data_IF_296955780454
#
_entry.id   IF_296955780454
#
_cell.length_a   1.000
_cell.length_b   1.000
_cell.length_c   1.000
_cell.angle_alpha   90.00
_cell.angle_beta   90.00
_cell.angle_gamma   90.00
#
_symmetry.space_group_name_H-M   'P 1'
#
loop_
_entity.id
_entity.type
_entity.pdbx_description
1 polymer ?
#
# COMPACT_ATOMS: atom_id res chain seq x y z
N UNK A 1 4.90 26.60 27.62
CA UNK A 1 4.56 25.09 27.28
C UNK A 1 3.63 24.93 26.42
N UNK A 2 3.47 24.69 25.11
CA UNK A 2 2.25 24.67 24.43
C UNK A 2 1.50 23.17 24.57
N UNK A 3 0.35 23.38 24.08
CA UNK A 3 -0.81 22.36 24.99
C UNK A 3 -0.75 21.68 23.97
N UNK A 4 0.16 20.29 23.17
CA UNK A 4 0.06 19.16 22.66
C UNK A 4 -1.25 18.48 22.47
N UNK A 5 -2.35 19.23 22.38
CA UNK A 5 -3.89 18.28 21.90
C UNK A 5 -3.57 17.98 20.84
N UNK A 6 -3.87 16.85 20.54
CA UNK A 6 -3.97 15.87 19.39
C UNK A 6 -5.43 16.44 18.79
N UNK A 7 -5.73 16.69 17.47
CA UNK A 7 -7.04 17.46 16.93
C UNK A 7 -7.88 16.41 17.28
N UNK A 8 -9.18 16.69 17.77
CA UNK A 8 -10.00 15.82 18.12
C UNK A 8 -10.91 15.10 16.77
N UNK A 9 -10.36 15.74 16.04
CA UNK A 9 -10.79 15.23 14.17
C UNK A 9 -9.63 13.92 14.09
N UNK A 10 -9.20 13.34 14.80
CA UNK A 10 -7.62 12.57 14.11
C UNK A 10 -8.42 11.44 15.48
N UNK A 11 -8.67 11.43 16.70
CA UNK A 11 -9.15 10.55 17.68
C UNK A 11 -10.39 9.84 16.77
N UNK A 12 -11.18 10.39 16.39
CA UNK A 12 -12.62 9.67 15.35
C UNK A 12 -11.88 8.68 14.23
N UNK A 13 -10.93 9.01 13.19
CA UNK A 13 -10.81 8.54 12.10
C UNK A 13 -10.14 7.79 12.30
N UNK A 14 -8.93 7.74 13.58
CA UNK A 14 -8.29 6.24 13.73
C UNK A 14 -8.89 5.45 14.61
N UNK A 15 -10.31 5.37 15.24
CA UNK A 15 -11.15 4.86 15.54
C UNK A 15 -12.32 3.74 14.37
N UNK A 16 -12.35 4.69 13.57
CA UNK A 16 -12.95 4.41 12.26
C UNK A 16 -12.06 3.46 11.71
N UNK A 17 -10.70 3.42 11.31
CA UNK A 17 -9.88 2.94 10.39
C UNK A 17 -9.51 1.46 11.95
N UNK A 18 -9.68 1.40 12.62
CA UNK A 18 -9.57 0.48 13.61
C UNK A 18 -10.59 -0.22 13.96
N UNK A 19 -11.73 -0.07 13.55
CA UNK A 19 -13.48 -0.89 13.15
C UNK A 19 -13.31 -1.09 11.79
N UNK A 20 -12.74 -0.29 10.87
CA UNK A 20 -12.59 -1.14 9.58
C UNK A 20 -11.68 -2.32 9.58
N UNK A 21 -10.71 -2.33 10.54
CA UNK A 21 -9.90 -3.33 10.25
C UNK A 21 -10.36 -4.49 11.33
N UNK A 22 -10.90 -4.34 12.43
CA UNK A 22 -11.76 -5.40 13.29
C UNK A 22 -12.75 -6.09 12.24
N UNK A 23 -13.48 -5.54 11.62
CA UNK A 23 -14.77 -5.81 10.63
C UNK A 23 -13.77 -6.42 9.43
N UNK A 24 -12.88 -6.13 9.03
CA UNK A 24 -12.01 -7.01 7.71
C UNK A 24 -11.34 -8.24 8.47
N UNK A 25 -10.99 -7.97 9.58
CA UNK A 25 -10.35 -9.39 10.41
C UNK A 25 -11.42 -10.28 10.84
N UNK A 26 -12.79 -9.75 11.55
CA UNK A 26 -13.82 -10.43 12.00
C UNK A 26 -13.94 -11.41 10.76
N UNK A 27 -14.27 -10.45 9.39
CA UNK A 27 -14.69 -11.09 8.19
C UNK A 27 -13.69 -12.38 7.48
N UNK A 28 -12.38 -12.31 7.66
CA UNK A 28 -11.87 -13.29 7.66
C UNK A 28 -11.68 -14.81 8.95
N UNK A 29 -12.01 -14.27 10.05
CA UNK A 29 -11.64 -15.23 11.06
C UNK A 29 -12.61 -15.83 11.44
N UNK A 30 -14.15 -15.56 11.64
CA UNK A 30 -15.26 -16.27 11.97
C UNK A 30 -15.74 -17.21 10.57
N UNK A 31 -15.03 -18.52 10.89
CA UNK A 31 -15.39 -19.54 9.81
C UNK A 31 -16.70 -19.88 9.79
N UNK A 32 -17.51 -19.93 8.66
CA UNK A 32 -18.88 -19.80 8.73
C UNK A 32 -20.02 -18.91 8.33
N UNK A 33 -19.30 -17.78 8.44
CA UNK A 33 -19.87 -16.12 8.32
C UNK A 33 -20.47 -16.77 6.46
N UNK A 34 -19.68 -17.12 5.76
CA UNK A 34 -20.05 -17.31 4.34
C UNK A 34 -20.44 -19.12 3.97
N UNK A 35 -21.09 -19.94 4.32
CA UNK A 35 -21.03 -21.27 4.22
C UNK A 35 -21.15 -21.43 3.28
N UNK A 36 -21.71 -21.02 2.21
CA UNK A 36 -22.06 -21.27 0.48
C UNK A 36 -20.47 -20.60 0.03
N UNK A 37 -19.29 -20.46 0.21
CA UNK A 37 -18.45 -20.67 -0.35
C UNK A 37 -17.67 -21.85 -0.20
N UNK A 38 -16.89 -22.34 -1.19
CA UNK A 38 -16.13 -23.51 -1.32
C UNK A 38 -15.10 -23.52 -0.17
N UNK A 39 -14.28 -24.69 0.55
CA UNK A 39 -12.89 -24.44 1.36
C UNK A 39 -11.52 -23.31 0.58
N UNK A 40 -11.76 -23.89 -0.82
CA UNK A 40 -10.63 -23.01 -1.49
C UNK A 40 -11.12 -21.60 -1.39
N UNK A 41 -12.04 -20.96 -1.88
CA UNK A 41 -12.82 -19.99 -2.18
C UNK A 41 -12.45 -19.09 0.00
N UNK A 42 -12.70 -19.89 0.89
CA UNK A 42 -13.06 -19.74 2.12
C UNK A 42 -11.43 -19.31 2.82
N UNK A 43 -10.59 -20.04 2.35
CA UNK A 43 -8.98 -19.68 2.29
C UNK A 43 -8.54 -18.48 1.73
N UNK A 44 -8.79 -18.41 0.50
CA UNK A 44 -8.87 -17.30 -0.06
C UNK A 44 -8.43 -15.81 0.91
N UNK A 45 -10.11 -15.54 0.99
CA UNK A 45 -10.86 -14.77 1.89
C UNK A 45 -10.13 -14.35 2.73
N UNK A 46 -9.57 -15.66 3.76
CA UNK A 46 -8.79 -15.80 5.20
C UNK A 46 -7.34 -15.49 4.88
N UNK A 47 -6.90 -15.41 3.65
CA UNK A 47 -5.36 -15.50 3.23
C UNK A 47 -5.91 -13.45 3.28
N UNK A 48 -6.43 -13.04 2.60
CA UNK A 48 -6.94 -11.32 2.25
C UNK A 48 -6.93 -11.13 3.41
N UNK A 49 -8.08 -10.99 4.13
CA UNK A 49 -8.65 -10.49 5.88
C UNK A 49 -7.15 -10.87 6.56
N UNK A 50 -6.38 -11.62 6.44
CA UNK A 50 -5.35 -11.36 7.22
C UNK A 50 -3.93 -10.88 6.80
N UNK A 51 -4.17 -10.55 5.10
CA UNK A 51 -2.92 -9.42 4.88
C UNK A 51 -3.70 -8.23 5.26
N UNK A 52 -5.00 -8.03 4.74
CA UNK A 52 -5.21 -6.49 5.18
C UNK A 52 -5.09 -6.15 6.43
N UNK A 53 -5.82 -6.82 6.90
CA UNK A 53 -5.85 -6.94 8.70
C UNK A 53 -4.41 -6.74 9.07
N UNK A 54 -3.91 -7.38 8.96
CA UNK A 54 -2.07 -7.61 9.43
C UNK A 54 -1.55 -6.59 9.17
N UNK A 55 -1.73 -6.21 7.61
CA UNK A 55 -1.18 -4.30 6.94
C UNK A 55 -1.23 -2.98 7.86
N UNK A 56 -2.80 -3.29 8.27
CA UNK A 56 -3.51 -2.37 8.82
C UNK A 56 -2.80 -2.54 10.58
N UNK A 57 -2.89 -3.20 11.01
CA UNK A 57 -2.35 -3.78 12.27
C UNK A 57 -0.92 -3.04 12.60
N UNK A 58 0.14 -3.75 11.58
CA UNK A 58 1.30 -2.84 11.58
C UNK A 58 1.59 -1.83 11.59
N UNK A 59 0.28 -1.08 10.54
CA UNK A 59 0.57 0.51 10.53
C UNK A 59 0.16 1.52 11.38
N UNK A 60 -0.97 0.87 12.34
CA UNK A 60 -1.25 1.24 13.41
C UNK A 60 -0.21 0.94 15.10
N UNK A 61 0.11 -0.27 14.88
CA UNK A 61 1.44 -0.51 15.96
C UNK A 61 3.28 0.79 15.86
N UNK A 62 2.57 0.78 14.59
CA UNK A 62 3.93 1.75 13.64
C UNK A 62 3.63 3.45 14.40
N UNK A 63 2.38 3.78 14.15
CA UNK A 63 1.63 4.96 14.73
C UNK A 63 1.34 4.94 16.03
N UNK A 64 1.49 3.96 17.01
CA UNK A 64 1.98 3.81 18.67
C UNK A 64 3.09 4.29 18.91
N UNK A 65 4.13 4.12 18.19
CA UNK A 65 5.41 4.46 18.63
C UNK A 65 5.42 6.10 18.30
N UNK A 66 5.69 7.10 19.54
CA UNK A 66 6.02 8.30 19.47
C UNK A 66 7.02 8.98 18.34
N UNK A 67 7.89 8.52 18.02
CA UNK A 67 9.07 8.85 16.85
C UNK A 67 8.43 9.28 15.93
N UNK A 68 7.84 7.63 15.45
CA UNK A 68 7.34 7.29 14.03
C UNK A 68 5.99 7.92 13.87
N UNK A 69 4.91 8.17 14.81
CA UNK A 69 3.96 9.04 14.56
C UNK A 69 4.09 10.50 14.88
N UNK A 70 5.05 10.99 15.50
CA UNK A 70 5.49 12.36 15.48
C UNK A 70 6.45 12.92 14.22
N UNK A 71 7.00 11.82 13.57
CA UNK A 71 7.62 11.99 12.05
C UNK A 71 6.62 12.28 10.87
N UNK A 72 5.16 11.11 11.39
CA UNK A 72 4.31 10.87 10.24
C UNK A 72 3.49 12.18 10.33
N UNK A 73 3.18 12.71 11.47
CA UNK A 73 2.61 14.03 11.13
C UNK A 73 2.83 15.30 11.37
N UNK A 74 4.44 15.50 11.50
CA UNK A 74 5.55 16.66 10.91
C UNK A 74 6.15 16.24 9.21
N UNK A 75 6.00 15.44 8.55
CA UNK A 75 5.50 14.64 7.27
C UNK A 75 4.00 15.66 6.55
N UNK A 76 3.37 14.92 7.41
CA UNK A 76 1.58 15.31 7.51
C UNK A 76 1.38 17.08 7.64
N UNK A 77 2.48 18.15 8.10
CA UNK A 77 1.95 18.89 9.06
C UNK A 77 3.00 20.43 8.40
N UNK A 78 4.20 19.81 7.23
CA UNK A 78 4.93 20.45 6.62
C UNK A 78 4.32 20.65 5.07
N UNK A 79 3.04 21.55 5.52
CA UNK A 79 2.28 22.25 4.60
C UNK A 79 2.69 23.41 4.29
N UNK A 80 3.88 24.53 4.80
CA UNK A 80 3.59 25.81 5.43
C UNK A 80 4.87 26.54 5.17
N UNK A 81 6.04 25.69 4.49
CA UNK A 81 7.48 26.24 4.70
C UNK A 81 8.31 25.77 3.22
N UNK A 82 7.64 26.84 2.42
CA UNK A 82 8.39 26.72 0.54
C UNK A 82 10.06 26.59 0.82
N UNK A 83 10.62 25.78 1.40
CA UNK A 83 11.98 25.69 1.48
C UNK A 83 12.67 24.15 0.90
N UNK A 84 11.64 23.19 0.56
CA UNK A 84 12.42 21.65 0.12
C UNK A 84 12.15 21.25 -1.26
N UNK A 85 12.68 22.41 -2.24
CA UNK A 85 12.86 21.38 -3.18
C UNK A 85 14.10 20.35 -3.48
N UNK A 86 14.12 19.97 -2.67
CA UNK A 86 14.92 18.87 -2.25
C UNK A 86 15.10 17.22 -3.06
N UNK A 87 15.90 16.90 -3.86
CA UNK A 87 16.44 16.28 -4.19
C UNK A 87 16.58 15.03 -3.16
N UNK A 88 16.38 15.71 -1.83
CA UNK A 88 16.24 14.05 -1.01
C UNK A 88 15.28 13.13 -0.99
N UNK A 89 13.53 13.73 -1.83
CA UNK A 89 12.37 13.21 -1.28
C UNK A 89 12.43 11.86 -2.83
N UNK A 90 12.91 12.27 -3.99
CA UNK A 90 13.05 11.09 -4.94
C UNK A 90 14.06 10.50 -4.35
N UNK A 91 15.18 10.65 -3.25
CA UNK A 91 16.27 9.61 -2.75
C UNK A 91 15.88 8.69 -1.97
N UNK A 92 14.87 9.76 -0.74
CA UNK A 92 14.06 8.76 -0.32
C UNK A 92 13.31 7.95 -0.38
N UNK A 93 12.37 8.12 -1.62
CA UNK A 93 11.40 6.97 -2.75
C UNK A 93 12.14 6.38 -3.27
N UNK A 94 12.60 6.42 -3.62
CA UNK A 94 14.67 5.10 -4.33
C UNK A 94 15.12 4.58 -2.80
N UNK A 95 15.42 4.72 -1.71
CA UNK A 95 15.83 3.81 -0.98
C UNK A 95 14.73 3.40 -0.90
N UNK A 96 13.47 4.07 -0.15
CA UNK A 96 11.98 2.78 0.15
C UNK A 96 11.59 1.54 -1.32
N UNK A 97 12.00 1.81 -2.06
CA UNK A 97 11.98 1.07 -3.87
C UNK A 97 12.79 -0.19 -3.16
N UNK A 98 14.04 0.29 -2.99
CA UNK A 98 15.28 -0.49 -2.80
C UNK A 98 14.88 -1.48 -1.76
N UNK A 99 14.76 -0.86 -0.25
CA UNK A 99 14.22 -1.62 0.87
C UNK A 99 12.73 -2.64 0.18
N UNK A 100 11.65 -1.87 -0.32
CA UNK A 100 10.91 -2.64 -0.85
C UNK A 100 11.13 -4.19 -1.76
N UNK A 101 12.47 -3.81 -3.15
CA UNK A 101 12.60 -5.09 -3.49
C UNK A 101 13.48 -6.05 -3.15
N UNK A 102 14.53 -5.73 -1.99
CA UNK A 102 15.25 -6.45 -1.03
C UNK A 102 14.49 -7.44 -0.28
N UNK A 103 13.18 -6.75 1.02
CA UNK A 103 12.48 -7.24 1.37
C UNK A 103 11.66 -8.20 0.68
N UNK A 104 11.21 -8.34 -0.72
CA UNK A 104 10.81 -9.08 -1.36
C UNK A 104 11.74 -10.50 -1.72
N UNK A 105 12.61 -9.99 -1.96
CA UNK A 105 13.74 -10.85 -2.11
C UNK A 105 14.31 -11.82 -1.31
N UNK A 106 14.57 -11.46 -0.18
CA UNK A 106 14.17 -11.88 1.23
C UNK A 106 13.22 -12.67 1.76
N UNK A 107 12.14 -12.05 1.58
CA UNK A 107 10.55 -12.91 1.94
C UNK A 107 11.07 -14.04 0.77
N UNK A 108 10.83 -13.80 -0.36
CA UNK A 108 11.46 -15.11 -1.42
C UNK A 108 12.18 -16.13 -1.02
N UNK A 109 13.57 -15.66 -0.96
CA UNK A 109 14.57 -16.60 -0.28
C UNK A 109 15.07 -17.08 1.23
N UNK A 110 14.24 -16.31 2.46
CA UNK A 110 14.44 -17.09 3.42
C UNK A 110 13.51 -17.88 3.90
N UNK A 111 12.88 -18.21 2.51
CA UNK A 111 11.22 -18.64 3.17
C UNK A 111 11.71 -20.65 3.40
N UNK A 112 11.78 -21.13 4.46
CA UNK A 112 11.91 -22.17 4.82
C UNK A 112 10.94 -23.23 4.35
N UNK A 113 10.58 -24.49 3.78
CA UNK A 113 9.61 -25.07 3.28
C UNK A 113 8.68 -25.53 4.25
N UNK A 114 9.70 -25.83 5.63
CA UNK A 114 9.01 -25.82 6.86
C UNK A 114 8.49 -24.54 7.81
N UNK A 115 8.44 -23.72 7.61
CA UNK A 115 8.29 -22.53 7.94
C UNK A 115 6.62 -22.25 8.73
N UNK A 116 6.66 -22.15 9.85
CA UNK A 116 5.41 -21.78 11.09
C UNK A 116 4.80 -20.89 10.08
N UNK A 117 3.67 -20.63 10.29
CA UNK A 117 2.27 -19.92 9.66
C UNK A 117 2.61 -18.45 10.15
N UNK A 118 3.11 -18.15 11.56
CA UNK A 118 3.53 -16.77 11.79
C UNK A 118 4.66 -16.21 11.66
N UNK A 119 6.00 -17.43 11.02
CA UNK A 119 7.07 -16.78 10.12
C UNK A 119 6.38 -16.08 9.12
N UNK A 120 5.36 -16.97 8.53
CA UNK A 120 5.04 -16.41 7.24
C UNK A 120 4.46 -15.54 7.14
N UNK A 121 3.88 -15.08 8.08
CA UNK A 121 2.82 -13.79 8.12
C UNK A 121 4.09 -12.63 8.18
N UNK A 122 5.05 -12.78 9.64
CA UNK A 122 6.01 -11.91 10.27
C UNK A 122 6.66 -11.23 8.78
N UNK A 123 7.12 -12.45 7.89
CA UNK A 123 8.11 -12.32 6.79
C UNK A 123 7.13 -11.19 5.53
N UNK A 124 5.83 -11.81 5.10
CA UNK A 124 4.68 -11.01 4.27
C UNK A 124 4.73 -9.67 4.45
N UNK A 125 4.74 -9.26 6.02
CA UNK A 125 4.92 -7.78 6.27
C UNK A 125 5.71 -7.12 6.18
N UNK A 126 7.11 -7.57 5.98
CA UNK A 126 8.68 -6.32 6.10
C UNK A 126 7.98 -5.66 4.36
N UNK A 127 7.53 -6.15 3.44
CA UNK A 127 7.98 -5.43 2.30
C UNK A 127 6.62 -3.98 2.23
N UNK A 128 5.62 -4.07 4.06
CA UNK A 128 4.63 -2.52 3.91
C UNK A 128 5.58 -1.56 4.70
N UNK A 129 6.75 -2.03 5.66
CA UNK A 129 7.44 -1.13 5.82
C UNK A 129 8.43 -0.05 5.25
N UNK A 130 8.27 -0.54 4.27
CA UNK A 130 8.75 -0.08 2.53
C UNK A 130 7.95 0.85 1.77
N UNK A 131 6.77 0.13 1.58
CA UNK A 131 5.80 0.54 1.21
C UNK A 131 5.26 1.96 2.05
N UNK A 132 5.23 1.86 3.28
CA UNK A 132 4.72 3.02 3.64
C UNK A 132 5.97 4.20 3.70
N UNK A 133 6.92 4.38 4.09
CA UNK A 133 8.11 4.99 3.57
C UNK A 133 7.80 5.63 2.14
N UNK A 134 7.89 4.70 1.05
CA UNK A 134 7.52 5.31 -0.18
C UNK A 134 6.32 5.98 -0.46
N UNK A 135 5.10 5.76 0.51
CA UNK A 135 3.81 6.25 0.24
C UNK A 135 4.00 7.98 1.12
N UNK A 136 5.01 8.16 2.13
CA UNK A 136 5.43 8.90 2.98
C UNK A 136 5.59 10.40 1.89
N UNK A 137 7.02 9.82 1.46
CA UNK A 137 7.97 10.22 -0.06
C UNK A 137 6.77 10.92 -0.77
N UNK A 138 5.84 9.84 -1.53
CA UNK A 138 5.30 10.53 -2.65
C UNK A 138 3.99 11.69 -1.95
N UNK A 139 3.91 11.42 -1.10
CA UNK A 139 3.04 12.29 -0.41
C UNK A 139 3.82 13.63 -0.17
N UNK A 140 4.52 13.67 0.75
CA UNK A 140 5.49 15.05 0.78
C UNK A 140 5.77 15.61 -1.40
N UNK A 141 6.44 14.68 -1.91
CA UNK A 141 6.62 15.16 -3.36
C UNK A 141 5.34 15.84 -4.07
N UNK A 142 4.48 15.43 -3.77
CA UNK A 142 2.89 15.64 -3.75
C UNK A 142 2.79 17.68 -3.44
N UNK A 143 3.14 17.22 -2.32
CA UNK A 143 2.39 18.55 -1.57
C UNK A 143 3.77 19.59 -2.28
N UNK A 144 5.07 19.25 -2.78
CA UNK A 144 5.81 19.97 -3.42
C UNK A 144 5.58 21.18 -5.06
N UNK A 145 5.21 19.97 -5.26
CA UNK A 145 4.09 20.47 -6.57
C UNK A 145 3.45 21.68 -6.71
N UNK A 146 3.27 22.42 -7.76
CA UNK A 146 2.35 23.36 -8.34
C UNK A 146 0.51 22.67 -8.31
N UNK A 147 -0.28 23.67 -8.29
CA UNK A 147 -1.68 22.95 -8.45
C UNK A 147 -1.49 21.94 -9.46
N UNK A 148 -1.22 22.59 -10.77
CA UNK A 148 -1.68 22.02 -12.12
C UNK A 148 -0.20 20.35 -12.21
N UNK A 149 1.04 20.57 -11.94
CA UNK A 149 1.69 19.34 -11.74
C UNK A 149 1.34 18.57 -10.75
N UNK A 150 0.58 19.09 -9.69
CA UNK A 150 0.10 17.92 -8.46
C UNK A 150 -1.22 17.05 -8.82
N UNK A 151 -2.26 18.09 -10.03
CA UNK A 151 -3.04 17.36 -10.02
C UNK A 151 -2.79 16.27 -11.78
N UNK A 152 -2.03 16.71 -12.24
CA UNK A 152 -1.56 15.55 -13.37
C UNK A 152 -1.38 14.58 -12.45
N UNK A 153 -0.42 14.43 -11.32
CA UNK A 153 0.54 13.27 -11.28
C UNK A 153 -0.97 12.62 -10.02
N UNK A 154 -1.60 12.84 -9.59
CA UNK A 154 -2.80 12.46 -8.94
C UNK A 154 -3.54 12.03 -9.82
N UNK A 155 -3.80 12.58 -10.83
CA UNK A 155 -5.13 11.66 -12.27
C UNK A 155 -3.88 10.83 -12.38
N UNK A 156 -2.79 10.77 -12.67
CA UNK A 156 -2.07 9.47 -13.52
C UNK A 156 -2.06 8.57 -12.54
N UNK A 157 -2.42 8.88 -11.19
CA UNK A 157 -2.12 7.79 -10.19
C UNK A 157 -3.35 6.89 -10.20
N UNK A 158 -4.30 8.23 -9.98
CA UNK A 158 -5.78 7.03 -10.14
C UNK A 158 -6.10 6.29 -11.49
N UNK A 159 -5.83 6.83 -12.39
CA UNK A 159 -6.35 6.14 -13.66
C UNK A 159 -5.45 5.10 -13.70
N UNK A 160 -4.17 5.17 -13.49
CA UNK A 160 -3.43 3.55 -13.69
C UNK A 160 -3.68 2.98 -12.59
N UNK A 161 -3.95 3.00 -11.53
CA UNK A 161 -4.63 2.49 -10.18
C UNK A 161 -6.07 1.77 -10.75
N UNK A 162 -6.73 2.51 -11.76
CA UNK A 162 -7.98 1.80 -12.13
C UNK A 162 -7.54 1.12 -12.92
N UNK A 163 -6.82 1.61 -14.11
CA UNK A 163 -6.54 0.24 -15.41
C UNK A 163 -6.11 -1.09 -14.82
N UNK A 164 -5.11 -0.90 -13.68
CA UNK A 164 -4.40 -1.73 -13.62
C UNK A 164 -5.08 -2.91 -12.66
N UNK A 165 -5.52 -2.22 -11.80
CA UNK A 165 -6.89 -3.11 -11.39
C UNK A 165 -7.96 -3.69 -12.07
N UNK A 166 -8.28 -2.91 -12.85
CA UNK A 166 -9.57 -3.58 -14.11
C UNK A 166 -8.49 -5.38 -14.96
N UNK A 167 -7.31 -4.67 -15.25
CA UNK A 167 -6.79 -5.72 -15.99
C UNK A 167 -5.92 -6.73 -15.05
N UNK A 168 -5.98 -6.77 -14.03
CA UNK A 168 -6.17 -7.82 -13.10
C UNK A 168 -7.43 -8.98 -12.48
N UNK A 169 -8.23 -7.84 -12.72
CA UNK A 169 -9.68 -8.47 -12.53
C UNK A 169 -10.37 -9.28 -13.96
N UNK A 170 -9.44 -8.95 -15.08
CA UNK A 170 -9.96 -9.63 -16.23
C UNK A 170 -8.97 -10.66 -16.28
N UNK A 171 -7.65 -10.77 -16.23
CA UNK A 171 -7.02 -12.12 -15.93
C UNK A 171 -7.56 -12.36 -15.02
N UNK A 172 -7.85 -12.46 -14.26
CA UNK A 172 -8.68 -13.44 -13.14
C UNK A 172 -9.89 -13.96 -13.89
N UNK A 173 -10.55 -13.34 -14.07
CA UNK A 173 -12.02 -14.14 -15.13
C UNK A 173 -11.19 -14.64 -16.03
N UNK A 174 -10.48 -14.96 -16.91
CA UNK A 174 -9.75 -15.44 -18.18
C UNK A 174 -8.86 -16.56 -17.39
N UNK A 175 -7.98 -16.80 -16.16
CA UNK A 175 -7.88 -17.90 -15.60
C UNK A 175 -8.82 -18.57 -14.86
N UNK A 176 -9.83 -18.08 -14.46
CA UNK A 176 -11.06 -19.05 -14.04
C UNK A 176 -12.07 -20.17 -15.29
N UNK A 177 -12.07 -18.89 -16.44
CA UNK A 177 -12.29 -19.65 -17.59
C UNK A 177 -11.42 -20.88 -17.93
N UNK A 178 -10.07 -21.43 -17.49
CA UNK A 178 -8.99 -21.87 -17.76
C UNK A 178 -8.37 -21.44 -19.40
N UNK A 179 -8.17 -19.97 -19.80
CA UNK A 179 -7.59 -19.81 -20.95
C UNK A 179 -6.41 -19.14 -21.08
N UNK A 180 -5.56 -19.03 -19.45
CA UNK A 180 -5.05 -18.50 -19.05
C UNK A 180 -4.49 -19.34 -17.69
N UNK A 181 -3.08 -19.75 -17.84
CA UNK A 181 -2.10 -20.10 -16.36
C UNK A 181 -1.25 -18.97 -16.39
N UNK A 182 -1.31 -17.97 -15.04
CA UNK A 182 -0.36 -16.87 -14.73
C UNK A 182 -0.24 -17.39 -13.40
N UNK A 183 1.40 -17.66 -13.14
CA UNK A 183 1.95 -17.97 -12.06
C UNK A 183 1.45 -16.40 -10.70
N UNK A 184 1.18 -16.87 -9.55
CA UNK A 184 0.35 -16.02 -8.75
C UNK A 184 1.78 -14.96 -8.38
N UNK A 185 2.72 -15.42 -8.10
CA UNK A 185 3.64 -14.78 -7.63
C UNK A 185 4.56 -14.38 -8.67
N UNK A 186 4.49 -14.63 -9.92
CA UNK A 186 4.74 -13.89 -11.09
C UNK A 186 3.97 -12.05 -11.35
N UNK A 187 2.57 -12.94 -10.75
CA UNK A 187 1.26 -12.28 -11.24
C UNK A 187 1.21 -10.64 -10.15
N UNK A 188 1.69 -11.11 -8.98
CA UNK A 188 2.16 -10.20 -7.76
C UNK A 188 2.79 -9.11 -8.37
N UNK A 189 4.37 -9.83 -8.48
CA UNK A 189 5.45 -9.48 -8.76
C UNK A 189 5.33 -7.95 -9.73
N UNK A 190 4.78 -8.50 -10.57
CA UNK A 190 4.46 -7.34 -12.04
C UNK A 190 3.23 -6.55 -11.50
N UNK A 191 2.71 -6.33 -10.84
CA UNK A 191 2.02 -5.29 -10.43
C UNK A 191 1.91 -3.96 -10.18
N UNK A 192 3.38 -3.81 -9.42
CA UNK A 192 4.31 -2.97 -9.15
C UNK A 192 4.97 -1.76 -10.77
N UNK A 193 5.13 -2.65 -11.48
CA UNK A 193 5.74 -2.88 -12.67
C UNK A 193 4.72 -2.20 -13.46
N UNK A 194 3.49 -2.80 -13.79
CA UNK A 194 2.78 -2.32 -14.49
C UNK A 194 1.75 -0.89 -13.83
N UNK A 195 1.78 -0.82 -12.94
CA UNK A 195 1.58 0.60 -12.22
C UNK A 195 2.02 1.47 -12.50
N UNK A 196 3.42 1.15 -12.26
CA UNK A 196 4.71 2.71 -12.82
C UNK A 196 4.64 2.42 -14.07
N UNK A 197 4.62 1.45 -14.90
CA UNK A 197 4.68 1.66 -16.63
C UNK A 197 3.32 2.45 -16.83
N UNK A 198 2.24 1.99 -16.96
CA UNK A 198 0.88 2.58 -17.08
C UNK A 198 0.38 4.07 -16.53
N UNK A 199 0.85 4.52 -15.40
CA UNK A 199 1.62 5.74 -14.31
C UNK A 199 1.96 6.58 -15.57
N UNK A 200 3.26 6.38 -15.76
CA UNK A 200 4.28 7.11 -17.00
C UNK A 200 4.03 7.49 -18.13
N UNK A 201 2.45 6.19 -18.68
CA UNK A 201 2.07 6.70 -19.94
C UNK A 201 0.98 7.71 -19.98
N UNK A 202 0.18 7.56 -18.20
CA UNK A 202 -0.88 8.38 -18.46
C UNK A 202 -0.41 9.60 -17.95
N UNK A 203 0.85 9.80 -17.11
CA UNK A 203 1.56 11.61 -16.89
C UNK A 203 2.28 12.30 -18.03
N UNK A 204 3.19 11.18 -18.63
CA UNK A 204 2.98 12.44 -20.28
C UNK A 204 2.34 11.96 -20.92
N UNK A 205 1.02 11.54 -21.13
CA UNK A 205 -0.37 12.18 -21.95
C UNK A 205 -1.28 13.39 -21.29
N UNK A 206 -0.87 13.40 -20.25
CA UNK A 206 -1.44 14.57 -19.29
C UNK A 206 -0.96 15.78 -19.18
N UNK A 207 0.54 15.53 -19.69
CA UNK A 207 1.07 16.62 -19.45
C UNK A 207 1.55 17.26 -21.03
N UNK A 208 1.55 16.72 -21.28
CA UNK A 208 1.23 17.08 -23.56
C UNK A 208 -0.04 17.37 -23.72
N UNK A 209 -1.23 17.51 -22.27
CA UNK A 209 -2.53 17.76 -22.61
C UNK A 209 -2.78 19.04 -22.13
N UNK A 210 -2.07 19.26 -21.07
CA UNK A 210 -2.11 20.45 -20.27
C UNK A 210 -1.02 21.39 -20.24
N UNK A 211 0.70 21.11 -21.02
CA UNK A 211 1.20 21.99 -21.48
C UNK A 211 1.55 22.40 -23.04
#
# INVERSE_FOLDING_TARGET
MNDTRTPRSLRWRLLLIGAFVLATALLGLVPGLLPQLSQAHQRVLQGMALGAGGTLAVFLLLLAIPVVRNAYFQLLEVREQDIFRDKRILWLAGIALVLYLATLALAHWAMPTNASPALVIAIGLLPILAVTLYSASIVLHLRQLDELMRKIELESWALATLVVSQGYLVAWVVMQAGLVHIDASLALLSLGVWLLIVRTGFYVWLMRRYL
#
